data_IF_728013989797
#
_entry.id   IF_728013989797
#
_cell.length_a   1.000
_cell.length_b   1.000
_cell.length_c   1.000
_cell.angle_alpha   90.00
_cell.angle_beta   90.00
_cell.angle_gamma   90.00
#
_symmetry.space_group_name_H-M   'P 1'
#
loop_
_entity.id
_entity.type
_entity.pdbx_description
1 polymer ?
#
# COMPACT_ATOMS: atom_id res chain seq x y z
N UNK A 1 8.77 9.88 -8.51
CA UNK A 1 8.21 8.90 -8.03
C UNK A 1 7.84 7.93 -8.90
N UNK A 2 7.85 6.38 -8.46
CA UNK A 2 7.66 5.49 -9.27
C UNK A 2 6.78 4.49 -8.30
N UNK A 3 5.30 5.10 -8.63
CA UNK A 3 4.35 3.93 -8.05
C UNK A 3 3.07 3.74 -8.74
N UNK A 4 2.86 2.44 -9.31
CA UNK A 4 1.66 2.34 -10.05
C UNK A 4 0.89 1.60 -9.21
N UNK A 5 -0.46 1.35 -9.81
CA UNK A 5 -1.03 0.15 -9.39
C UNK A 5 -1.31 -1.15 -10.55
N UNK A 6 -0.80 -1.96 -10.23
CA UNK A 6 -1.22 -3.58 -10.84
C UNK A 6 -2.09 -4.46 -10.33
N UNK A 7 -3.13 -4.38 -10.99
CA UNK A 7 -4.33 -5.51 -11.22
C UNK A 7 -4.07 -7.12 -10.57
N UNK A 8 -4.50 -7.77 -9.97
CA UNK A 8 -4.52 -9.41 -9.72
C UNK A 8 -5.58 -9.81 -9.88
N UNK A 9 -4.73 -11.31 -10.27
CA UNK A 9 -5.80 -12.47 -10.57
C UNK A 9 -6.83 -12.69 -9.69
N UNK A 10 -7.03 -12.21 -8.34
CA UNK A 10 -8.06 -12.36 -7.56
C UNK A 10 -8.82 -11.04 -7.56
N UNK A 11 -9.03 -10.50 -8.93
CA UNK A 11 -9.58 -9.01 -8.65
C UNK A 11 -9.75 -8.12 -7.94
N UNK A 12 -8.07 -7.68 -6.66
CA UNK A 12 -8.10 -6.84 -6.49
C UNK A 12 -6.89 -5.85 -6.84
N UNK A 13 -6.21 -5.08 -6.40
CA UNK A 13 -5.09 -4.66 -6.40
C UNK A 13 -3.73 -4.48 -5.42
N UNK A 14 -2.51 -4.25 -5.81
CA UNK A 14 -1.02 -4.07 -5.34
C UNK A 14 -1.10 -2.51 -5.99
N UNK A 15 -0.32 -1.90 -4.87
CA UNK A 15 0.22 -0.25 -5.19
C UNK A 15 1.76 -0.98 -4.85
N UNK A 16 2.26 -0.73 -6.13
CA UNK A 16 4.11 -1.01 -6.62
C UNK A 16 4.70 0.15 -6.01
N UNK A 17 5.44 -0.23 -5.88
CA UNK A 17 6.81 1.48 -5.41
C UNK A 17 7.65 1.51 -5.17
N UNK A 18 9.09 2.41 -5.79
CA UNK A 18 10.15 1.90 -5.40
C UNK A 18 10.57 2.47 -3.77
N UNK A 19 11.48 1.33 -3.46
CA UNK A 19 12.19 1.65 -1.73
C UNK A 19 12.42 2.78 -1.54
N UNK A 20 12.89 3.75 -2.52
CA UNK A 20 12.81 5.55 -2.11
C UNK A 20 11.52 5.71 -1.56
N UNK A 21 10.61 5.59 -2.06
CA UNK A 21 9.15 6.28 -2.33
C UNK A 21 8.37 5.31 -0.76
N UNK A 22 8.74 4.35 -0.39
CA UNK A 22 8.25 4.13 0.79
C UNK A 22 7.85 5.31 1.95
N UNK A 23 8.60 5.98 2.42
CA UNK A 23 8.20 6.86 3.23
C UNK A 23 7.37 8.28 2.50
N UNK A 24 6.90 8.15 1.25
CA UNK A 24 6.32 9.06 0.92
C UNK A 24 5.25 8.42 0.58
N UNK A 25 4.95 7.32 0.21
CA UNK A 25 3.80 6.50 0.76
C UNK A 25 3.07 6.47 2.09
N UNK A 26 3.81 6.30 2.92
CA UNK A 26 3.39 6.48 4.35
C UNK A 26 2.92 7.91 4.82
N UNK A 27 3.63 8.83 4.35
CA UNK A 27 3.03 10.40 4.63
C UNK A 27 2.01 10.20 3.46
N UNK A 28 1.52 9.89 2.32
CA UNK A 28 0.69 10.13 1.27
C UNK A 28 -0.90 9.09 2.14
N UNK A 29 -0.48 8.32 2.92
CA UNK A 29 -1.59 7.22 3.46
C UNK A 29 -1.72 7.95 5.01
N UNK A 30 -0.86 8.21 5.34
CA UNK A 30 -1.13 9.17 6.72
C UNK A 30 -2.04 10.48 6.62
N UNK A 31 -1.75 11.46 5.86
CA UNK A 31 -2.35 12.64 4.95
C UNK A 31 -4.01 12.38 4.40
N UNK A 32 -4.11 11.27 3.72
CA UNK A 32 -5.41 10.93 3.48
C UNK A 32 -6.24 10.50 4.79
N UNK A 33 -5.84 9.72 5.44
CA UNK A 33 -6.66 8.30 6.48
C UNK A 33 -6.17 8.62 8.03
N UNK A 34 -5.36 9.40 8.28
CA UNK A 34 -4.72 9.32 9.56
C UNK A 34 -3.69 8.41 10.24
N UNK A 35 -3.77 7.74 10.94
CA UNK A 35 -2.86 6.98 11.89
C UNK A 35 -2.77 5.58 10.61
N UNK A 36 -1.20 5.48 10.09
CA UNK A 36 -0.97 4.15 9.51
C UNK A 36 0.02 3.33 10.79
N UNK A 37 -0.78 2.01 10.94
CA UNK A 37 0.47 1.86 12.17
C UNK A 37 0.57 0.23 11.32
N UNK A 38 1.66 -0.28 11.57
CA UNK A 38 2.10 -1.97 11.12
C UNK A 38 2.11 -2.79 12.22
N UNK A 39 2.01 -4.11 11.25
CA UNK A 39 2.26 -5.19 12.47
C UNK A 39 3.43 -6.10 11.39
N UNK A 40 4.44 -6.40 12.07
CA UNK A 40 5.72 -6.85 10.93
C UNK A 40 5.24 -8.89 11.67
N UNK A 41 5.32 -9.52 10.79
CA UNK A 41 5.66 -10.82 10.69
C UNK A 41 6.92 -11.80 10.31
N UNK A 42 7.11 -12.83 10.10
CA UNK A 42 8.50 -13.44 10.18
C UNK A 42 8.65 -13.15 8.63
N UNK A 43 7.55 -13.39 7.21
CA UNK A 43 7.80 -13.28 5.90
C UNK A 43 6.65 -11.96 5.04
N UNK A 44 6.50 -11.11 6.27
CA UNK A 44 5.71 -10.23 5.35
C UNK A 44 5.16 -8.59 6.32
N UNK A 45 4.71 -7.49 6.63
CA UNK A 45 3.89 -7.11 7.58
C UNK A 45 2.57 -6.63 7.16
N UNK A 46 2.00 -6.84 8.22
CA UNK A 46 0.36 -5.98 7.54
C UNK A 46 0.74 -4.18 8.04
N UNK A 47 -0.04 -3.91 7.28
CA UNK A 47 -0.37 -2.25 7.51
C UNK A 47 -2.19 -1.98 7.48
N UNK A 48 -2.07 -1.11 8.50
CA UNK A 48 -3.53 -0.82 8.13
C UNK A 48 -3.50 0.86 8.44
N UNK A 49 -4.24 1.20 7.34
CA UNK A 49 -5.46 2.64 7.29
C UNK A 49 -6.86 2.66 6.85
N UNK A 50 -7.09 3.55 6.60
CA UNK A 50 -8.46 4.13 6.34
C UNK A 50 -9.31 3.52 6.28
N UNK A 51 -9.04 2.40 7.63
CA UNK A 51 -10.08 0.96 8.03
C UNK A 51 -10.20 -0.12 7.09
N UNK A 52 -9.02 -0.04 6.39
CA UNK A 52 -8.47 -1.65 5.32
C UNK A 52 -7.28 -1.92 6.14
N UNK A 53 -7.25 -2.82 5.72
CA UNK A 53 -5.81 -4.09 5.90
C UNK A 53 -5.11 -4.47 4.95
N UNK A 54 -3.97 -4.04 4.52
CA UNK A 54 -3.06 -4.58 3.43
C UNK A 54 -1.49 -5.44 3.92
N UNK A 55 -1.60 -6.13 2.76
CA UNK A 55 0.21 -6.96 3.23
C UNK A 55 1.25 -6.18 2.34
N UNK A 56 2.29 -5.91 3.22
CA UNK A 56 3.05 -5.39 3.06
C UNK A 56 4.43 -6.28 2.39
N UNK A 57 5.14 -6.30 1.44
CA UNK A 57 5.58 -7.28 1.11
C UNK A 57 7.09 -6.11 0.21
N UNK A 58 8.08 -6.59 0.44
CA UNK A 58 9.54 -6.41 -0.03
C UNK A 58 10.41 -7.29 -0.60
N UNK A 59 9.97 -7.54 -1.85
CA UNK A 59 10.65 -8.92 -2.40
C UNK A 59 11.83 -8.21 -3.13
N UNK A 60 13.19 -8.41 -3.23
CA UNK A 60 13.82 -8.00 -4.29
C UNK A 60 13.83 -6.25 -4.54
N UNK A 61 13.71 -5.57 -3.15
CA UNK A 61 13.64 -4.00 -3.21
C UNK A 61 12.64 -4.06 -4.19
N UNK A 62 11.73 -4.56 -4.62
CA UNK A 62 9.88 -3.85 -4.92
C UNK A 62 8.95 -4.13 -4.08
N UNK A 63 9.30 -3.12 -3.29
CA UNK A 63 7.84 -2.80 -1.96
C UNK A 63 6.59 -2.43 -3.09
N UNK A 64 5.43 -3.54 -2.09
CA UNK A 64 4.18 -3.19 -2.75
C UNK A 64 3.13 -3.44 -1.39
N UNK A 65 1.96 -2.92 -1.88
CA UNK A 65 0.93 -2.67 -0.91
C UNK A 65 -0.41 -3.51 -1.30
N UNK A 66 -0.84 -4.88 -0.82
CA UNK A 66 -1.94 -5.85 -1.39
C UNK A 66 -2.90 -5.47 -0.78
N UNK A 67 -4.00 -5.12 -1.24
CA UNK A 67 -5.08 -5.18 -0.90
C UNK A 67 -6.08 -6.41 -1.14
N UNK A 68 -7.34 -6.76 -0.44
CA UNK A 68 -7.86 -8.41 -0.79
C UNK A 68 -9.17 -7.66 -0.30
N UNK A 69 -9.32 -6.45 -0.56
CA UNK A 69 -11.09 -5.93 -0.10
C UNK A 69 -11.76 -5.07 -0.92
N UNK A 70 -12.68 -4.64 -1.27
CA UNK A 70 -12.93 -3.15 -2.22
C UNK A 70 -12.59 -1.92 -1.47
N UNK A 71 -13.22 -2.12 0.16
CA UNK A 71 -12.21 -0.80 0.63
C UNK A 71 -10.81 -0.89 0.21
N UNK A 72 -10.07 -1.55 0.64
CA UNK A 72 -8.79 -2.04 0.40
C UNK A 72 -7.99 -1.32 -0.95
N UNK A 73 -8.71 -1.06 -1.91
CA UNK A 73 -8.60 -1.08 -3.10
C UNK A 73 -9.08 0.42 -3.71
N UNK A 74 -9.91 1.00 -3.06
CA UNK A 74 -10.60 2.23 -2.60
C UNK A 74 -9.48 3.01 -1.95
N UNK A 75 -8.79 2.73 -1.00
CA UNK A 75 -7.84 3.40 -0.55
C UNK A 75 -6.48 3.26 -1.10
N UNK A 76 -5.87 2.49 -1.84
CA UNK A 76 -4.66 2.27 -2.52
C UNK A 76 -4.64 3.18 -4.00
N UNK A 77 -6.13 3.20 -4.36
CA UNK A 77 -6.76 4.41 -5.39
C UNK A 77 -6.28 6.16 -4.82
N UNK A 78 -6.79 5.84 -3.83
CA UNK A 78 -6.75 7.26 -3.21
C UNK A 78 -4.89 7.78 -3.39
N UNK A 79 -4.37 6.93 -2.17
CA UNK A 79 -2.51 6.89 -2.28
C UNK A 79 -2.38 7.01 -3.54
N UNK A 80 -2.36 6.53 -4.46
CA UNK A 80 -1.69 6.34 -6.07
C UNK A 80 -2.31 7.61 -6.44
N UNK A 81 -3.38 8.61 -6.23
CA UNK A 81 -3.81 9.50 -7.10
C UNK A 81 -2.76 11.08 -6.29
N UNK A 82 -2.91 10.85 -4.87
CA UNK A 82 -2.28 11.82 -4.12
C UNK A 82 -0.83 12.00 -4.26
N UNK A 83 -0.41 10.78 -4.69
CA UNK A 83 1.59 10.45 -5.29
C UNK A 83 1.11 10.69 -6.73
N UNK A 84 0.56 11.60 -7.68
CA UNK A 84 0.58 12.04 -9.57
C UNK A 84 1.28 13.11 -8.88
#
# INVERSE_FOLDING_TARGET
MNVRILELSNGHISLEFGEKDVSLVAMAATKLFGEVSHKPYIMAAEVYFGGAKFIYQDEWNDPCLISNTDLGDACLLRVYEEMK
#
